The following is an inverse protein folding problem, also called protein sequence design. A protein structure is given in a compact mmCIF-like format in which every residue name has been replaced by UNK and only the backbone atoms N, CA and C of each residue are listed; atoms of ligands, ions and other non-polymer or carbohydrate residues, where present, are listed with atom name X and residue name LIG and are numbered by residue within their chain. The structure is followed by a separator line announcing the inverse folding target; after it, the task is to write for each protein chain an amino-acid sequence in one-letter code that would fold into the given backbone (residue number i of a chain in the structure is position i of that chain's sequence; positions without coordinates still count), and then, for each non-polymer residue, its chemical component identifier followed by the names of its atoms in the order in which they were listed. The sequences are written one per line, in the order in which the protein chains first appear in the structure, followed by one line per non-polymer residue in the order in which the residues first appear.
data_IF_588673748956
#
_entry.id   IF_588673748956
#
_cell.length_a   1.000
_cell.length_b   1.000
_cell.length_c   1.000
_cell.angle_alpha   90.00
_cell.angle_beta   90.00
_cell.angle_gamma   90.00
#
_symmetry.space_group_name_H-M   'P 1'
#
loop_
_entity.id
_entity.type
_entity.pdbx_description
1 polymer ?
#
# COMPACT_ATOMS: atom_id res chain seq x y z
N UNK A 1 5.78 -20.53 -16.30
CA UNK A 1 4.65 -21.80 -15.64
C UNK A 1 4.19 -22.47 -16.57
N UNK A 2 4.38 -23.88 -16.11
CA UNK A 2 3.46 -24.73 -16.53
C UNK A 2 3.02 -25.93 -16.21
N UNK A 3 1.49 -26.11 -15.98
CA UNK A 3 0.79 -26.56 -14.73
C UNK A 3 0.69 -27.82 -15.20
N UNK A 4 1.15 -28.74 -15.98
CA UNK A 4 0.52 -29.67 -17.02
C UNK A 4 -0.65 -30.51 -16.83
N UNK A 5 -1.65 -29.66 -16.30
CA UNK A 5 -3.07 -30.14 -16.56
C UNK A 5 -3.80 -28.52 -16.45
N UNK A 6 -5.16 -28.86 -17.43
CA UNK A 6 -6.17 -27.52 -16.96
C UNK A 6 -6.74 -27.28 -15.63
N UNK A 7 -6.14 -26.26 -15.36
CA UNK A 7 -6.23 -25.32 -14.21
C UNK A 7 -7.33 -23.91 -14.27
N UNK A 8 -8.19 -23.96 -13.72
CA UNK A 8 -9.07 -22.46 -13.40
C UNK A 8 -8.17 -21.62 -12.75
N UNK A 9 -7.96 -20.74 -13.19
CA UNK A 9 -7.03 -19.58 -13.02
C UNK A 9 -7.70 -18.30 -12.58
N UNK A 10 -7.99 -18.15 -10.94
CA UNK A 10 -8.95 -17.02 -10.72
C UNK A 10 -7.87 -15.47 -10.51
N UNK A 11 -6.66 -15.52 -10.61
CA UNK A 11 -6.34 -14.29 -10.26
C UNK A 11 -4.72 -14.90 -10.65
N UNK A 12 -3.97 -14.00 -11.94
CA UNK A 12 -2.77 -13.67 -12.20
C UNK A 12 -2.11 -12.21 -11.46
N UNK A 13 -1.43 -12.75 -10.64
CA UNK A 13 -0.50 -11.23 -9.87
C UNK A 13 0.93 -10.97 -10.50
N UNK A 14 1.25 -9.90 -11.61
CA UNK A 14 2.56 -9.53 -11.55
C UNK A 14 2.72 -8.55 -11.47
N UNK A 15 3.87 -8.58 -10.64
CA UNK A 15 4.71 -7.66 -9.80
C UNK A 15 5.79 -7.39 -10.36
N UNK A 16 5.99 -5.93 -11.95
CA UNK A 16 6.92 -6.05 -12.88
C UNK A 16 8.01 -5.40 -11.51
N UNK A 17 9.15 -5.71 -12.03
CA UNK A 17 9.96 -4.55 -11.30
C UNK A 17 9.91 -3.14 -10.99
N UNK A 18 9.06 -2.79 -9.86
CA UNK A 18 9.08 -1.37 -9.36
C UNK A 18 9.97 -1.36 -8.62
N UNK A 19 10.39 0.45 -8.09
CA UNK A 19 11.61 0.91 -7.30
C UNK A 19 10.72 0.49 -5.99
N UNK A 20 10.14 -0.74 -5.39
CA UNK A 20 9.91 -0.99 -4.11
C UNK A 20 8.66 -0.64 -3.57
N UNK A 21 7.92 0.03 -4.31
CA UNK A 21 6.48 0.75 -3.47
C UNK A 21 5.64 -0.08 -3.50
N UNK A 22 5.56 -1.47 -3.84
CA UNK A 22 4.46 -2.43 -3.96
C UNK A 22 4.22 -2.98 -2.62
N UNK A 23 2.50 -3.17 -2.18
CA UNK A 23 2.20 -3.65 -1.24
C UNK A 23 3.01 -5.52 -0.98
N UNK A 24 3.42 -5.49 -0.08
CA UNK A 24 3.88 -6.97 -0.13
C UNK A 24 3.47 -8.03 1.17
N UNK A 25 2.76 -8.92 0.76
CA UNK A 25 1.39 -9.85 1.48
C UNK A 25 2.60 -10.18 3.06
N UNK A 26 2.67 -10.44 4.11
CA UNK A 26 2.88 -10.73 5.47
C UNK A 26 4.10 -9.06 5.40
N UNK A 27 4.16 -8.74 5.32
CA UNK A 27 4.61 -7.52 5.44
C UNK A 27 3.69 -6.70 6.62
N UNK A 28 4.49 -5.49 7.29
CA UNK A 28 3.63 -4.58 8.30
C UNK A 28 3.24 -3.66 7.96
N UNK A 29 2.63 -2.57 7.89
CA UNK A 29 2.31 -1.57 7.13
C UNK A 29 1.66 -0.44 8.30
N UNK A 30 1.91 1.14 8.24
CA UNK A 30 1.59 1.93 8.96
C UNK A 30 1.04 3.39 7.91
N UNK A 31 -0.02 3.63 7.70
CA UNK A 31 -0.58 4.92 7.44
C UNK A 31 -0.70 5.58 8.18
N UNK A 32 0.07 6.69 7.88
CA UNK A 32 -0.23 7.78 8.33
C UNK A 32 -0.51 9.12 7.63
N UNK A 33 -1.19 10.53 8.08
CA UNK A 33 -1.19 11.33 7.34
C UNK A 33 -1.08 12.78 8.21
N UNK A 34 -0.81 13.60 7.06
CA UNK A 34 -0.38 15.09 7.96
C UNK A 34 -1.36 16.16 8.43
N UNK A 35 -1.41 16.44 10.01
CA UNK A 35 -2.51 16.84 10.66
C UNK A 35 -1.77 17.31 11.60
N UNK A 36 -2.38 19.21 11.71
CA UNK A 36 -1.91 20.17 12.73
C UNK A 36 -0.65 20.07 12.95
N UNK A 37 0.63 20.08 11.72
CA UNK A 37 2.02 20.42 12.01
C UNK A 37 2.40 18.64 12.56
N UNK A 38 1.93 17.42 12.50
CA UNK A 38 2.39 16.36 12.92
C UNK A 38 2.08 15.32 11.69
N UNK A 39 2.69 14.20 12.41
CA UNK A 39 1.47 13.18 11.39
C UNK A 39 1.16 12.04 12.37
N UNK A 40 -0.22 11.88 12.35
CA UNK A 40 -0.80 11.11 12.99
C UNK A 40 -1.03 9.69 12.36
N UNK A 41 -1.17 8.60 12.79
CA UNK A 41 -2.01 7.60 12.56
C UNK A 41 -2.96 7.29 12.22
N UNK A 42 -3.25 6.36 10.71
CA UNK A 42 -4.49 5.83 10.70
C UNK A 42 -4.73 4.38 11.19
N UNK A 43 -3.07 4.02 11.52
CA UNK A 43 -3.08 2.08 12.34
C UNK A 43 -2.18 1.46 11.32
N UNK A 44 -1.73 0.51 12.09
CA UNK A 44 -0.95 -0.40 11.64
C UNK A 44 -1.85 -1.80 11.31
N UNK A 45 -1.61 -2.31 9.76
CA UNK A 45 -2.08 -3.09 9.44
C UNK A 45 -0.74 -4.76 9.11
N UNK A 46 -1.23 -5.61 9.16
CA UNK A 46 0.32 -6.56 8.02
C UNK A 46 -0.92 -6.79 7.07
N UNK A 47 -0.36 -6.93 5.95
CA UNK A 47 -0.77 -7.20 4.69
C UNK A 47 -0.83 -8.54 4.24
N UNK A 48 -2.59 -8.77 4.11
CA UNK A 48 -3.05 -10.07 3.99
C UNK A 48 -3.31 -9.84 2.17
N UNK A 49 -2.82 -9.48 1.04
CA UNK A 49 -3.04 -9.34 0.01
C UNK A 49 -2.00 -8.17 -0.74
N UNK A 50 -2.11 -7.67 -2.07
CA UNK A 50 -0.84 -6.61 -2.60
C UNK A 50 -1.72 -5.28 -2.55
N UNK A 51 -2.85 -4.82 -1.29
CA UNK A 51 -3.23 -4.04 -0.79
C UNK A 51 -3.68 -3.52 0.24
N UNK A 52 -3.79 -2.59 0.75
CA UNK A 52 -4.25 -2.11 2.19
C UNK A 52 -5.89 -1.33 2.04
N UNK A 53 -6.27 -0.94 3.00
CA UNK A 53 -7.79 -0.50 3.31
C UNK A 53 -7.73 0.28 4.46
N UNK A 54 -7.82 1.38 4.33
CA UNK A 54 -7.89 2.03 5.34
C UNK A 54 -9.64 2.58 5.57
N UNK A 55 -10.34 2.98 7.02
CA UNK A 55 -11.44 3.68 6.84
C UNK A 55 -11.20 5.05 7.35
N UNK A 56 -11.92 6.08 7.50
CA UNK A 56 -11.98 7.04 8.00
C UNK A 56 -10.91 8.09 7.35
N UNK A 57 -10.59 7.39 6.77
CA UNK A 57 -9.20 8.63 5.97
C UNK A 57 -9.37 10.13 6.00
N UNK A 58 -9.06 10.88 6.10
CA UNK A 58 -8.86 12.46 6.15
C UNK A 58 -9.32 13.14 4.51
N UNK A 59 -10.27 13.67 4.09
CA UNK A 59 -10.02 14.10 2.38
C UNK A 59 -9.41 14.99 2.68
N UNK A 60 -8.39 15.03 1.46
CA UNK A 60 -7.14 16.28 0.65
C UNK A 60 -6.32 16.50 1.64
N UNK A 61 -5.89 15.08 2.86
CA UNK A 61 -4.71 15.04 3.75
C UNK A 61 -3.55 14.39 2.61
N UNK A 62 -2.57 15.12 3.21
CA UNK A 62 -0.99 14.54 2.67
C UNK A 62 -0.87 13.07 3.44
N UNK A 63 -0.64 12.05 2.68
CA UNK A 63 -0.48 10.16 3.43
C UNK A 63 0.62 10.22 3.23
N UNK A 64 1.52 8.82 3.88
CA UNK A 64 2.90 8.82 3.94
C UNK A 64 2.46 7.07 4.00
N UNK A 65 2.86 6.01 3.47
CA UNK A 65 2.72 4.46 4.34
C UNK A 65 4.02 4.28 4.58
N UNK A 66 4.16 3.86 5.47
CA UNK A 66 5.50 3.43 6.34
C UNK A 66 5.50 1.85 6.13
N UNK A 67 6.70 0.98 5.74
CA UNK A 67 6.96 -0.23 5.77
C UNK A 67 8.16 -0.49 7.33
N UNK A 68 7.50 -1.24 7.78
CA UNK A 68 8.00 -1.38 8.96
C UNK A 68 8.92 -2.79 8.97
N UNK A 69 8.77 -3.69 7.99
CA UNK A 69 9.25 -4.91 7.98
C UNK A 69 10.57 -4.94 6.83
N UNK A 70 10.62 -4.25 5.80
CA UNK A 70 12.12 -4.35 4.44
C UNK A 70 11.94 -2.90 3.94
N UNK A 71 11.41 -1.72 4.42
CA UNK A 71 11.89 -0.49 4.06
C UNK A 71 12.59 -0.15 3.26
N UNK A 72 13.01 0.58 2.04
CA UNK A 72 14.21 1.06 1.73
C UNK A 72 13.41 2.10 0.84
N UNK A 73 12.21 2.81 0.88
CA UNK A 73 11.56 4.19 0.03
C UNK A 73 10.38 3.93 0.03
N UNK A 74 9.96 5.18 1.14
CA UNK A 74 8.75 5.92 1.36
C UNK A 74 8.23 7.56 0.93
N UNK A 75 7.00 7.22 -0.15
CA UNK A 75 6.87 8.45 -1.26
C UNK A 75 5.53 8.67 -0.29
N UNK A 76 5.61 10.66 -0.24
CA UNK A 76 4.17 10.59 0.22
C UNK A 76 3.22 11.42 -1.17
N UNK A 77 2.04 10.93 -0.72
CA UNK A 77 0.87 10.81 -1.65
C UNK A 77 0.06 11.66 -1.41
N UNK A 78 -1.16 12.22 -1.95
CA UNK A 78 -2.37 12.57 -1.49
C UNK A 78 -3.46 11.81 -2.27
N UNK A 79 -4.95 11.47 -1.92
CA UNK A 79 -6.20 10.78 -2.21
C UNK A 79 -7.16 11.33 -2.72
N UNK A 80 -7.55 11.51 -3.51
CA UNK A 80 -8.29 12.96 -4.47
C UNK A 80 -9.15 11.86 -5.18
N UNK A 81 -10.89 11.91 -5.34
CA UNK A 81 -11.57 11.48 -6.11
C UNK A 81 -11.42 10.18 -6.13
N UNK A 82 -10.54 9.17 -5.39
CA UNK A 82 -10.76 7.29 -5.72
C UNK A 82 -9.13 7.38 -6.01
N UNK A 83 -8.35 8.58 -6.62
CA UNK A 83 -7.47 8.11 -7.17
C UNK A 83 -5.89 8.82 -6.10
N UNK A 84 -4.75 7.69 -6.20
CA UNK A 84 -3.63 8.19 -5.42
C UNK A 84 -2.68 8.88 -6.47
N UNK A 85 -2.22 10.07 -5.90
CA UNK A 85 -1.55 11.26 -6.29
C UNK A 85 -0.27 10.95 -5.68
N UNK A 86 1.04 10.89 -6.82
CA UNK A 86 2.34 10.72 -5.71
C UNK A 86 3.47 12.03 -6.14
N UNK A 87 4.01 12.47 -4.73
CA UNK A 87 4.89 13.80 -5.04
C UNK A 87 6.17 13.31 -4.30
#
# INVERSE_FOLDING_TARGET
MDFKRPVAMEKIIYIPRSDGNSIVPGNEYELVYWDHDNWASLGIKIADDDFLEYSNCPKGALFLLHNHTEGVEERIFTYKNGEQIWW
#
